data_IF_373719248432
#
_entry.id   IF_373719248432
#
_cell.length_a   1.000
_cell.length_b   1.000
_cell.length_c   1.000
_cell.angle_alpha   90.00
_cell.angle_beta   90.00
_cell.angle_gamma   90.00
#
_symmetry.space_group_name_H-M   'P 1'
#
loop_
_entity.id
_entity.type
_entity.pdbx_description
1 polymer ?
#
# COMPACT_ATOMS: atom_id res chain seq x y z
N UNK A 1 3.22 11.74 0.12
CA UNK A 1 1.86 11.11 -0.20
C UNK A 1 2.43 9.42 -0.21
N UNK A 2 1.60 9.04 1.21
CA UNK A 2 1.46 7.79 1.42
C UNK A 2 0.61 6.21 1.23
N UNK A 3 0.85 5.47 0.43
CA UNK A 3 0.44 4.11 0.07
C UNK A 3 0.40 3.74 1.20
N UNK A 4 -0.83 3.32 2.21
CA UNK A 4 -0.84 1.85 3.12
C UNK A 4 -1.29 0.65 2.75
N UNK A 5 -0.40 -0.28 2.69
CA UNK A 5 -1.36 -1.45 2.57
C UNK A 5 -2.00 -2.31 3.28
N UNK A 6 -2.98 -3.19 2.85
CA UNK A 6 -3.93 -4.10 4.29
C UNK A 6 -3.13 -4.05 5.72
N UNK A 7 -1.57 -4.56 5.67
CA UNK A 7 -1.51 -4.90 6.82
C UNK A 7 -1.58 -3.66 7.78
N UNK A 8 -0.80 -2.27 7.30
CA UNK A 8 -1.21 -1.53 8.27
C UNK A 8 -2.83 -1.16 8.10
N UNK A 9 -3.50 -0.99 7.78
CA UNK A 9 -4.45 -0.65 7.85
C UNK A 9 -5.30 -1.92 8.73
N UNK A 10 -5.06 -3.04 9.25
CA UNK A 10 -5.81 -4.54 9.65
C UNK A 10 -4.69 -3.77 11.10
N UNK A 11 -3.45 -3.80 11.33
CA UNK A 11 -3.00 -3.24 12.35
C UNK A 11 -3.75 -2.53 13.18
N UNK A 12 -3.88 -1.13 12.31
CA UNK A 12 -5.09 0.45 12.94
C UNK A 12 -6.20 -0.58 13.23
N UNK A 13 -6.77 -1.05 13.00
CA UNK A 13 -8.35 -1.70 13.13
C UNK A 13 -8.07 -2.52 14.47
N UNK A 14 -6.75 -2.81 14.75
CA UNK A 14 -6.78 -3.28 15.85
C UNK A 14 -6.39 -2.82 17.41
N UNK A 15 -5.43 -2.15 16.93
CA UNK A 15 -4.81 -1.30 18.15
C UNK A 15 -4.46 -0.25 17.66
N UNK A 16 -5.07 0.26 16.84
CA UNK A 16 -4.74 1.99 16.33
C UNK A 16 -3.45 1.70 16.01
N UNK A 17 -3.25 3.38 14.98
CA UNK A 17 -2.17 3.24 14.89
C UNK A 17 -1.54 4.84 14.42
N UNK A 18 -1.25 5.69 15.46
CA UNK A 18 -1.04 7.27 15.28
C UNK A 18 -0.49 7.45 14.32
N UNK A 19 0.55 6.88 13.63
CA UNK A 19 1.03 7.73 12.48
C UNK A 19 0.13 7.41 11.83
N UNK A 20 -0.60 6.86 11.41
CA UNK A 20 -1.84 6.09 10.49
C UNK A 20 -2.45 8.14 10.97
N UNK A 21 -2.86 7.57 11.69
CA UNK A 21 -4.02 8.87 12.40
C UNK A 21 -3.30 9.94 11.52
N UNK A 22 -2.39 10.58 11.87
CA UNK A 22 -0.82 11.35 11.48
C UNK A 22 -1.44 11.71 10.33
N UNK A 23 -1.27 10.91 9.37
CA UNK A 23 -0.74 11.32 7.79
C UNK A 23 -2.02 10.94 7.29
N UNK A 24 -3.66 10.74 8.16
CA UNK A 24 -4.48 10.88 7.43
C UNK A 24 -5.11 12.46 7.85
N UNK A 25 -4.24 12.96 9.42
CA UNK A 25 -5.13 14.48 9.64
C UNK A 25 -4.13 15.50 8.86
N UNK A 26 -2.76 15.28 7.99
CA UNK A 26 -2.12 16.13 7.15
C UNK A 26 -2.61 15.90 6.09
N UNK A 27 -3.75 15.11 5.98
CA UNK A 27 -4.10 14.84 4.12
C UNK A 27 -2.77 14.40 2.98
N UNK A 28 -2.08 12.94 3.81
CA UNK A 28 -1.11 12.61 2.87
C UNK A 28 -0.89 11.30 2.57
N UNK A 29 -2.47 10.69 2.74
CA UNK A 29 -2.68 9.08 2.40
C UNK A 29 -3.33 8.85 1.41
N UNK A 30 -2.67 8.40 0.46
CA UNK A 30 -3.31 7.64 -1.07
C UNK A 30 -3.91 6.56 -0.19
N UNK A 31 -5.26 6.00 -0.75
CA UNK A 31 -5.93 4.45 -1.04
C UNK A 31 -5.86 4.24 -2.68
N UNK A 32 -5.30 2.42 -2.74
CA UNK A 32 -5.61 2.17 -4.29
C UNK A 32 -7.10 0.90 -4.26
N UNK A 33 -7.48 0.76 -5.16
CA UNK A 33 -8.98 0.06 -4.94
C UNK A 33 -8.94 -1.11 -4.44
N UNK A 34 -7.61 -1.45 -4.69
CA UNK A 34 -7.35 -2.71 -4.35
C UNK A 34 -7.38 -3.73 -2.99
N UNK A 35 -6.63 -2.49 -2.37
CA UNK A 35 -6.48 -2.70 -1.03
C UNK A 35 -7.90 -2.53 -0.04
N UNK A 36 -8.91 -1.73 -0.71
CA UNK A 36 -10.23 -1.38 -0.35
C UNK A 36 -10.83 -2.44 -0.84
N UNK A 37 -10.57 -3.65 -1.56
CA UNK A 37 -11.41 -4.72 -1.59
C UNK A 37 -10.68 -5.52 -0.63
N UNK A 38 -9.60 -5.57 -0.48
CA UNK A 38 -9.26 -6.61 0.28
C UNK A 38 -9.86 -6.01 1.52
N UNK A 39 -9.77 -5.53 2.18
CA UNK A 39 -10.11 -4.81 3.31
C UNK A 39 -11.99 -4.91 3.56
N UNK A 40 -12.41 -4.94 2.40
CA UNK A 40 -13.73 -5.28 2.51
C UNK A 40 -14.22 -6.88 2.85
N UNK A 41 -13.28 -7.55 2.09
CA UNK A 41 -13.60 -8.79 2.52
C UNK A 41 -13.86 -9.18 3.88
N UNK A 42 -12.94 -8.60 4.72
CA UNK A 42 -12.94 -8.95 5.96
C UNK A 42 -13.79 -8.20 6.79
N UNK A 43 -13.92 -8.95 8.25
CA UNK A 43 -14.69 -8.31 8.97
C UNK A 43 -14.47 -6.96 9.61
N UNK A 44 -15.46 -5.83 9.40
CA UNK A 44 -14.81 -4.19 9.61
C UNK A 44 -15.72 -3.98 11.43
N UNK A 45 -15.84 -3.58 12.01
CA UNK A 45 -16.46 -2.87 12.00
C UNK A 45 -16.74 -1.11 11.91
N UNK A 46 -18.06 -1.32 12.31
CA UNK A 46 -18.20 0.06 11.29
C UNK A 46 -18.44 0.33 9.70
N UNK A 47 -18.62 -1.33 9.45
CA UNK A 47 -18.01 -1.22 7.92
C UNK A 47 -18.65 -0.22 6.49
N UNK A 48 -19.90 -0.20 6.77
CA UNK A 48 -19.95 1.18 5.98
C UNK A 48 -19.19 2.36 5.64
N UNK A 49 -19.21 2.60 7.33
CA UNK A 49 -18.49 3.93 7.30
C UNK A 49 -17.36 3.85 7.54
N UNK A 50 -16.60 3.00 7.47
CA UNK A 50 -15.13 2.08 6.83
C UNK A 50 -14.84 2.61 5.66
N UNK A 51 -15.64 1.76 4.72
CA UNK A 51 -15.36 1.62 3.44
C UNK A 51 -15.97 3.59 2.64
N UNK A 52 -17.06 3.63 3.51
CA UNK A 52 -17.31 4.86 2.60
C UNK A 52 -16.00 6.36 2.98
N UNK A 53 -15.42 6.01 3.91
CA UNK A 53 -14.22 6.52 4.67
C UNK A 53 -13.19 6.52 3.37
N UNK A 54 -12.83 5.56 3.34
CA UNK A 54 -11.66 4.67 2.24
C UNK A 54 -11.84 5.10 1.09
N UNK A 55 -13.15 5.22 0.79
CA UNK A 55 -13.54 5.71 -0.73
C UNK A 55 -13.36 7.14 -0.64
N UNK A 56 -13.59 7.60 0.13
CA UNK A 56 -13.48 9.19 0.08
C UNK A 56 -11.95 10.00 -0.08
N UNK A 57 -10.84 8.93 -0.07
CA UNK A 57 -9.76 9.74 0.03
C UNK A 57 -9.30 9.56 -1.29
N UNK A 58 -8.43 10.30 -1.32
CA UNK A 58 -7.38 10.33 -2.76
C UNK A 58 -6.66 9.09 -3.00
N UNK A 59 -7.06 8.80 -4.15
CA UNK A 59 -6.80 7.21 -4.51
C UNK A 59 -6.04 7.49 -5.49
N UNK A 60 -4.95 6.40 -5.53
CA UNK A 60 -3.63 6.15 -5.57
C UNK A 60 -3.58 6.01 -7.19
N UNK A 61 -2.49 6.50 -7.91
CA UNK A 61 -2.27 5.67 -9.17
C UNK A 61 -2.37 4.28 -9.63
N UNK A 62 -4.11 3.88 -9.99
CA UNK A 62 -4.10 2.41 -10.60
C UNK A 62 -3.19 1.98 -11.87
N UNK A 63 -2.22 1.22 -11.83
CA UNK A 63 -1.49 0.51 -12.95
C UNK A 63 -3.00 -0.21 -13.59
N UNK A 64 -2.58 -0.32 -14.95
CA UNK A 64 -2.99 -1.38 -15.90
C UNK A 64 -2.56 -2.36 -15.22
N UNK A 65 -3.38 -4.05 -16.05
CA UNK A 65 -2.70 -5.19 -15.83
C UNK A 65 -1.44 -5.21 -16.55
N UNK A 66 -0.98 -4.94 -17.79
CA UNK A 66 0.11 -5.03 -18.49
C UNK A 66 0.85 -4.02 -17.79
N UNK A 67 0.92 -3.50 -17.00
CA UNK A 67 2.28 -2.57 -16.37
C UNK A 67 2.46 -2.97 -15.53
N UNK A 68 1.62 -3.86 -14.50
CA UNK A 68 1.87 -4.39 -13.31
C UNK A 68 2.59 -5.83 -13.81
N UNK A 69 2.30 -6.98 -15.05
CA UNK A 69 2.83 -7.23 -15.40
C UNK A 69 4.71 -7.50 -15.98
N UNK A 70 4.54 -6.21 -17.10
CA UNK A 70 6.23 -5.61 -16.69
C UNK A 70 7.01 -5.34 -15.89
N UNK A 71 6.22 -4.97 -14.94
CA UNK A 71 7.14 -4.73 -13.65
C UNK A 71 7.50 -6.53 -12.82
N UNK A 72 6.56 -7.09 -12.75
CA UNK A 72 6.60 -8.77 -12.32
C UNK A 72 7.92 -8.75 -13.18
N UNK A 73 7.90 -8.94 -14.47
CA UNK A 73 8.62 -9.52 -15.32
C UNK A 73 10.22 -8.99 -15.35
N UNK A 74 10.45 -7.48 -15.39
CA UNK A 74 11.35 -6.93 -15.45
C UNK A 74 12.27 -6.83 -14.15
N UNK A 75 11.61 -6.53 -12.87
CA UNK A 75 12.03 -6.70 -12.05
C UNK A 75 12.40 -8.06 -11.25
N UNK A 76 11.95 -8.88 -11.87
CA UNK A 76 12.08 -10.46 -11.59
C UNK A 76 11.60 -10.71 -10.10
N UNK A 77 10.26 -10.20 -9.47
CA UNK A 77 9.52 -10.28 -8.63
C UNK A 77 8.51 -11.08 -8.04
N UNK A 78 8.28 -12.00 -9.32
CA UNK A 78 7.64 -13.53 -9.25
C UNK A 78 8.80 -14.61 -8.43
N UNK A 79 7.93 -15.08 -8.12
CA UNK A 79 8.77 -16.37 -6.86
C UNK A 79 8.83 -15.68 -5.04
N UNK A 80 8.90 -14.27 -5.29
CA UNK A 80 8.93 -13.54 -3.66
C UNK A 80 8.27 -13.67 -2.64
N UNK A 81 6.75 -14.63 -2.90
CA UNK A 81 5.78 -14.89 -2.22
C UNK A 81 4.70 -13.18 -1.81
N UNK A 82 4.44 -12.55 -2.93
CA UNK A 82 3.59 -11.60 -2.61
C UNK A 82 2.67 -11.80 -3.78
N UNK A 83 1.47 -11.28 -3.74
CA UNK A 83 0.70 -11.47 -4.30
C UNK A 83 0.13 -10.52 -5.27
N UNK A 84 -0.94 -10.66 -6.23
CA UNK A 84 -1.34 -9.85 -7.41
C UNK A 84 -1.60 -8.20 -7.22
N UNK A 85 -2.47 -7.99 -5.57
CA UNK A 85 -2.63 -6.98 -5.26
C UNK A 85 -1.08 -6.07 -5.01
N UNK A 86 -0.48 -6.78 -4.04
CA UNK A 86 0.70 -6.26 -3.79
C UNK A 86 1.57 -5.87 -5.16
N UNK A 87 1.41 -6.52 -6.14
CA UNK A 87 2.26 -6.29 -7.26
C UNK A 87 1.89 -4.94 -8.01
N UNK A 88 0.20 -5.09 -7.98
CA UNK A 88 -0.13 -3.20 -7.86
C UNK A 88 0.19 -2.36 -7.56
N UNK A 89 0.34 -2.94 -6.14
CA UNK A 89 0.86 -1.25 -4.92
C UNK A 89 2.77 -1.18 -5.45
N UNK A 90 3.26 -2.14 -5.98
CA UNK A 90 4.60 -1.85 -6.11
C UNK A 90 4.61 -0.86 -7.20
N UNK A 91 3.67 -1.26 -8.30
CA UNK A 91 3.79 -0.47 -9.64
C UNK A 91 2.91 0.89 -9.52
N UNK A 92 2.10 1.00 -9.08
CA UNK A 92 1.35 2.41 -7.87
C UNK A 92 2.35 3.44 -8.22
N UNK A 93 3.36 2.47 -6.97
CA UNK A 93 4.62 3.78 -6.60
C UNK A 93 5.04 4.21 -7.38
N UNK A 94 5.57 3.09 -8.13
CA UNK A 94 6.69 3.26 -9.37
C UNK A 94 6.31 3.98 -10.41
N UNK A 95 4.95 3.85 -10.51
CA UNK A 95 4.15 5.21 -11.26
C UNK A 95 3.90 6.62 -11.02
N UNK A 96 3.86 6.39 -9.51
CA UNK A 96 3.93 8.28 -9.13
C UNK A 96 4.99 8.45 -7.63
N UNK A 97 6.30 8.67 -8.60
CA UNK A 97 6.85 9.26 -7.49
C UNK A 97 7.30 10.20 -6.19
N UNK A 98 6.11 10.83 -6.38
CA UNK A 98 5.38 11.32 -4.89
C UNK A 98 5.20 10.71 -3.86
N UNK A 99 4.46 9.17 -4.66
CA UNK A 99 4.02 8.32 -3.09
C UNK A 99 4.99 7.28 -2.71
N UNK A 100 4.91 7.34 -1.73
CA UNK A 100 6.26 5.81 -0.87
C UNK A 100 4.69 4.61 -0.11
N UNK A 101 5.31 3.39 -0.56
CA UNK A 101 4.76 2.47 -0.16
C UNK A 101 4.84 2.12 1.49
N UNK A 102 4.18 2.30 2.33
CA UNK A 102 3.95 1.55 3.93
C UNK A 102 3.25 0.22 3.86
N UNK A 103 3.95 -0.75 4.68
CA UNK A 103 3.71 -1.65 4.81
C UNK A 103 4.39 -2.58 6.03
N UNK A 104 3.96 -3.16 6.65
CA UNK A 104 4.29 -4.17 7.79
C UNK A 104 4.83 -5.44 7.07
N UNK A 105 4.26 -6.06 5.65
CA UNK A 105 4.51 -7.40 5.45
C UNK A 105 5.93 -7.15 4.49
N UNK A 106 7.07 -7.80 5.19
CA UNK A 106 8.54 -8.24 5.30
C UNK A 106 8.70 -8.43 3.54
N UNK A 107 7.98 -9.38 2.80
CA UNK A 107 8.15 -9.70 1.76
C UNK A 107 7.69 -8.74 0.55
N UNK A 108 6.85 -7.85 0.78
CA UNK A 108 6.34 -6.94 0.25
C UNK A 108 7.45 -5.48 0.23
N UNK A 109 8.18 -5.51 1.74
CA UNK A 109 8.99 -4.25 1.44
C UNK A 109 10.59 -5.02 1.06
N UNK A 110 10.65 -6.13 1.15
CA UNK A 110 11.69 -6.92 0.20
C UNK A 110 11.59 -6.80 -1.34
N UNK A 111 10.32 -6.58 -1.90
CA UNK A 111 10.04 -6.41 -3.08
C UNK A 111 9.91 -4.97 -3.79
N UNK A 112 9.60 -4.13 -3.11
CA UNK A 112 10.01 -2.68 -3.24
C UNK A 112 11.10 -2.20 -3.33
N UNK A 113 12.25 -2.49 -2.43
CA UNK A 113 13.74 -2.49 -2.31
C UNK A 113 13.85 -3.08 -3.79
N UNK A 114 13.64 -3.91 -4.25
CA UNK A 114 14.04 -4.47 -5.51
C UNK A 114 13.37 -3.93 -6.55
N UNK A 115 12.28 -3.51 -6.82
CA UNK A 115 12.31 -2.67 -7.97
C UNK A 115 12.65 -1.31 -7.71
N UNK A 116 13.06 -0.68 -6.55
CA UNK A 116 13.14 1.24 -6.65
C UNK A 116 11.97 1.79 -6.21
N UNK A 117 11.10 1.30 -5.54
CA UNK A 117 9.83 2.17 -5.01
C UNK A 117 10.34 2.36 -3.99
N UNK A 118 9.63 3.59 -3.46
CA UNK A 118 10.13 4.45 -1.91
C UNK A 118 9.35 3.43 -1.10
N UNK A 119 9.89 3.36 0.24
CA UNK A 119 9.46 2.76 1.56
C UNK A 119 9.23 4.21 2.29
N UNK A 120 7.76 3.80 3.31
CA UNK A 120 7.59 4.51 4.66
C UNK A 120 7.29 3.87 5.62
N UNK A 121 8.37 4.17 6.38
CA UNK A 121 9.27 5.97 6.35
C UNK A 121 10.40 4.72 5.73
N UNK A 122 11.20 6.21 5.14
CA UNK A 122 12.52 5.45 4.43
C UNK A 122 13.48 4.81 4.91
N UNK A 123 13.93 3.80 4.41
CA UNK A 123 14.69 2.97 5.09
C UNK A 123 16.35 3.92 5.25
N UNK A 124 16.36 4.08 6.95
CA UNK A 124 17.44 4.70 7.57
C UNK A 124 18.63 3.76 8.49
N UNK A 125 19.64 3.68 7.74
CA UNK A 125 20.54 3.45 8.80
C UNK A 125 20.14 3.56 10.41
N UNK A 126 20.07 2.58 10.98
CA UNK A 126 20.13 3.03 12.43
C UNK A 126 21.95 4.03 12.57
N UNK A 127 21.87 4.76 13.16
CA UNK A 127 23.17 5.57 13.75
C UNK A 127 23.42 4.88 15.62
#
# INVERSE_FOLDING_TARGET
MILADSSIWNNHFRHGDSELTKIIGDDRLLCQPFVVGELARGKLRDRDAVLAFLEAQREAVVATHAEVMTVIDRYSVFSMGIGYTDAHLLTSTLLDRRSSLWTRDKRLAAAAQKVGATLYPSARTPH
#
